data_IF_542219330112
#
_entry.id   IF_542219330112
#
_cell.length_a   1.000
_cell.length_b   1.000
_cell.length_c   1.000
_cell.angle_alpha   90.00
_cell.angle_beta   90.00
_cell.angle_gamma   90.00
#
_symmetry.space_group_name_H-M   'P 1'
#
loop_
_entity.id
_entity.type
_entity.pdbx_description
1 polymer ?
#
# COMPACT_ATOMS: atom_id res chain seq x y z
N UNK A 1 -13.63 15.75 34.68
CA UNK A 1 -13.39 16.09 33.41
C UNK A 1 -12.97 14.87 32.61
N UNK A 2 -13.41 15.08 31.12
CA UNK A 2 -12.80 13.55 30.53
C UNK A 2 -11.86 14.54 30.22
N UNK A 3 -10.66 13.82 30.29
CA UNK A 3 -9.28 13.70 29.81
C UNK A 3 -9.25 12.95 28.49
N UNK A 4 -9.45 13.32 27.32
CA UNK A 4 -9.63 13.24 25.64
C UNK A 4 -8.17 13.10 25.60
N UNK A 5 -7.81 11.76 25.79
CA UNK A 5 -6.36 11.07 25.21
C UNK A 5 -6.32 11.88 23.51
N UNK A 6 -5.13 12.64 23.18
CA UNK A 6 -5.08 12.87 22.01
C UNK A 6 -4.71 11.32 21.39
N UNK A 7 -5.39 10.82 20.03
CA UNK A 7 -5.33 9.98 18.93
C UNK A 7 -3.87 9.83 18.56
N UNK A 8 -3.77 8.29 18.85
CA UNK A 8 -2.37 8.25 18.05
C UNK A 8 -1.63 9.15 16.86
N UNK A 9 -0.67 9.70 17.32
CA UNK A 9 -0.17 10.48 16.81
C UNK A 9 0.86 10.02 15.60
N UNK A 10 -0.10 9.83 14.47
CA UNK A 10 0.11 9.82 13.21
C UNK A 10 1.59 10.76 12.16
N UNK A 11 2.65 10.42 12.33
CA UNK A 11 3.73 11.60 11.91
C UNK A 11 4.39 10.85 10.38
N UNK A 12 4.02 10.90 9.52
CA UNK A 12 4.08 10.81 8.01
C UNK A 12 5.55 10.98 7.82
N UNK A 13 6.92 10.57 8.28
CA UNK A 13 8.03 10.81 7.77
C UNK A 13 7.90 10.89 6.40
N UNK A 14 9.44 11.35 6.22
CA UNK A 14 9.67 11.26 4.49
C UNK A 14 10.57 10.08 4.71
N UNK A 15 9.22 9.14 3.49
CA UNK A 15 9.90 7.29 3.26
C UNK A 15 11.27 7.66 2.60
N UNK A 16 11.82 6.73 3.11
CA UNK A 16 13.41 6.10 2.81
C UNK A 16 12.70 5.55 1.03
N UNK A 17 13.89 5.61 -0.16
CA UNK A 17 13.87 5.62 -1.46
C UNK A 17 12.94 4.12 -1.34
N UNK A 18 13.63 2.99 -0.86
CA UNK A 18 12.74 1.80 -0.48
C UNK A 18 11.51 1.50 -0.35
N UNK A 19 10.95 2.66 0.74
CA UNK A 19 9.89 2.01 1.34
C UNK A 19 8.98 3.19 0.31
N UNK A 20 9.02 4.12 -0.49
CA UNK A 20 8.48 5.15 -1.93
C UNK A 20 8.38 3.70 -3.20
N UNK A 21 9.74 3.12 -3.31
CA UNK A 21 9.71 2.27 -4.28
C UNK A 21 8.72 1.10 -4.28
N UNK A 22 8.75 0.49 -3.01
CA UNK A 22 7.50 -0.33 -2.71
C UNK A 22 6.67 0.13 -2.65
N UNK A 23 5.89 1.38 -2.33
CA UNK A 23 4.50 1.81 -2.75
C UNK A 23 4.42 1.76 -4.38
N UNK A 24 4.76 2.56 -4.80
CA UNK A 24 4.73 2.53 -6.40
C UNK A 24 5.02 1.74 -6.89
N UNK A 25 5.65 0.44 -6.82
CA UNK A 25 5.25 -0.46 -7.26
C UNK A 25 4.76 -1.86 -7.12
N UNK A 26 3.81 -1.79 -6.37
CA UNK A 26 2.55 -2.39 -5.90
C UNK A 26 3.30 -4.01 -4.90
N UNK A 27 4.19 -3.60 -4.07
CA UNK A 27 4.74 -4.27 -3.30
C UNK A 27 5.89 -4.70 -4.22
N UNK A 28 6.64 -4.65 -5.73
CA UNK A 28 7.28 -5.07 -6.27
C UNK A 28 6.55 -6.31 -7.00
N UNK A 29 5.54 -6.21 -7.11
CA UNK A 29 3.95 -7.00 -7.41
C UNK A 29 4.05 -6.22 -9.31
N UNK A 30 4.65 -5.85 -9.55
CA UNK A 30 4.14 -4.87 -10.68
C UNK A 30 2.78 -5.23 -11.43
N UNK A 31 2.87 -5.94 -12.85
CA UNK A 31 2.17 -6.13 -13.63
C UNK A 31 1.49 -7.35 -13.32
N UNK A 32 1.81 -8.21 -12.03
CA UNK A 32 1.49 -9.52 -11.99
C UNK A 32 -0.28 -9.22 -11.17
N UNK A 33 -0.27 -8.69 -11.20
CA UNK A 33 -1.62 -8.18 -9.93
C UNK A 33 -2.73 -8.26 -11.68
N UNK A 34 -2.66 -7.49 -12.57
CA UNK A 34 -3.28 -7.61 -13.89
C UNK A 34 -2.95 -8.69 -14.60
N UNK A 35 -1.87 -9.58 -14.94
CA UNK A 35 -1.77 -10.80 -15.37
C UNK A 35 -2.52 -11.56 -14.99
N UNK A 36 -2.67 -11.65 -13.17
CA UNK A 36 -3.46 -12.68 -12.32
C UNK A 36 -5.30 -12.66 -12.59
N UNK A 37 -5.72 -11.24 -12.64
CA UNK A 37 -6.95 -11.00 -13.08
C UNK A 37 -7.15 -11.32 -14.42
N UNK A 38 -6.48 -10.78 -15.93
CA UNK A 38 -6.29 -11.50 -17.30
C UNK A 38 -6.69 -13.16 -17.34
N UNK A 39 -5.78 -13.31 -16.24
CA UNK A 39 -6.35 -14.97 -16.65
C UNK A 39 -7.33 -15.71 -15.80
N UNK A 40 -7.96 -14.83 -14.60
CA UNK A 40 -8.79 -15.27 -14.34
C UNK A 40 -10.04 -15.17 -15.16
N UNK A 41 -10.45 -14.07 -15.48
CA UNK A 41 -11.15 -13.54 -16.49
C UNK A 41 -11.59 -14.23 -18.08
N UNK A 42 -9.76 -14.71 -18.50
CA UNK A 42 -10.26 -15.70 -19.76
C UNK A 42 -10.87 -16.57 -19.74
N UNK A 43 -11.39 -16.99 -18.28
CA UNK A 43 -11.81 -18.80 -17.94
C UNK A 43 -13.71 -18.37 -18.38
N UNK A 44 -14.13 -17.59 -18.95
CA UNK A 44 -15.26 -18.05 -19.73
C UNK A 44 -15.69 -17.25 -21.25
#
# INVERSE_FOLDING_TARGET
MSEKHPGPLVVEGKLSDAERMKLESNYLRGTIAEDLKRRSDRRF
#
